data_IF_120925810160
#
_entry.id   IF_120925810160
#
_cell.length_a   1.000
_cell.length_b   1.000
_cell.length_c   1.000
_cell.angle_alpha   90.00
_cell.angle_beta   90.00
_cell.angle_gamma   90.00
#
_symmetry.space_group_name_H-M   'P 1'
#
loop_
_entity.id
_entity.type
_entity.pdbx_description
1 polymer ?
#
# COMPACT_ATOMS: atom_id res chain seq x y z
N UNK A 1 17.12 -19.50 -6.44
CA UNK A 1 15.98 -19.69 -5.89
C UNK A 1 15.53 -20.47 -7.49
N UNK A 2 14.49 -21.40 -7.53
CA UNK A 2 14.08 -21.57 -8.50
C UNK A 2 12.96 -20.78 -9.66
N UNK A 3 12.49 -19.87 -8.94
CA UNK A 3 11.47 -18.74 -10.08
C UNK A 3 11.52 -17.41 -9.46
N UNK A 4 12.63 -16.61 -9.68
CA UNK A 4 12.58 -15.72 -8.88
C UNK A 4 11.37 -14.82 -9.75
N UNK A 5 11.33 -15.12 -11.01
CA UNK A 5 9.65 -14.10 -11.35
C UNK A 5 8.76 -14.11 -10.45
N UNK A 6 8.84 -15.18 -9.85
CA UNK A 6 7.34 -15.16 -9.09
C UNK A 6 7.92 -14.30 -7.22
N UNK A 7 8.62 -14.63 -7.00
CA UNK A 7 9.21 -14.02 -5.61
C UNK A 7 8.94 -12.35 -5.89
N UNK A 8 9.72 -11.95 -6.73
CA UNK A 8 10.05 -10.58 -6.74
C UNK A 8 8.12 -9.56 -7.36
N UNK A 9 7.06 -10.55 -7.74
CA UNK A 9 6.42 -9.63 -8.04
C UNK A 9 5.33 -10.77 -6.92
N UNK A 10 5.46 -11.54 -6.24
CA UNK A 10 4.63 -12.16 -4.89
C UNK A 10 4.45 -10.73 -3.83
N UNK A 11 5.60 -9.91 -4.06
CA UNK A 11 5.63 -9.02 -3.06
C UNK A 11 4.70 -8.02 -3.13
N UNK A 12 5.01 -7.50 -4.36
CA UNK A 12 3.39 -5.66 -4.61
C UNK A 12 2.57 -6.83 -5.03
N UNK A 13 1.77 -8.41 -5.42
CA UNK A 13 1.12 -8.20 -5.62
C UNK A 13 0.19 -8.60 -4.69
N UNK A 14 0.82 -9.20 -3.04
CA UNK A 14 0.11 -9.50 -1.87
C UNK A 14 0.19 -8.25 -1.13
N UNK A 15 0.84 -7.08 -1.46
CA UNK A 15 0.88 -5.73 -1.31
C UNK A 15 -0.53 -5.30 -1.70
N UNK A 16 -0.73 -5.47 -2.92
CA UNK A 16 -2.44 -5.18 -3.21
C UNK A 16 -3.43 -5.83 -3.08
N UNK A 17 -3.49 -7.03 -3.18
CA UNK A 17 -4.65 -8.06 -2.65
C UNK A 17 -4.79 -7.94 -1.52
N UNK A 18 -3.81 -8.21 -0.87
CA UNK A 18 -4.55 -8.60 0.53
C UNK A 18 -5.04 -7.40 1.45
N UNK A 19 -4.40 -5.98 1.45
CA UNK A 19 -5.28 -4.68 1.73
C UNK A 19 -6.29 -4.99 0.92
N UNK A 20 -6.80 -4.79 -0.49
CA UNK A 20 -8.17 -4.34 -0.51
C UNK A 20 -8.88 -5.80 0.29
N UNK A 21 -8.52 -6.75 0.11
CA UNK A 21 -9.42 -7.88 0.61
C UNK A 21 -9.77 -7.42 2.26
N UNK A 22 -8.62 -6.71 3.08
CA UNK A 22 -8.88 -6.11 4.27
C UNK A 22 -10.40 -5.14 4.11
N UNK A 23 -10.33 -3.96 3.34
CA UNK A 23 -10.99 -3.01 2.86
C UNK A 23 -12.42 -3.93 2.76
N UNK A 24 -12.87 -4.78 1.68
CA UNK A 24 -13.71 -5.66 1.51
C UNK A 24 -14.61 -5.85 2.84
N UNK A 25 -13.47 -6.78 3.77
CA UNK A 25 -13.85 -7.11 4.81
C UNK A 25 -14.28 -6.48 6.11
N UNK A 26 -13.88 -5.26 5.96
CA UNK A 26 -14.00 -3.93 7.05
C UNK A 26 -15.56 -3.28 6.59
N UNK A 27 -15.62 -3.01 5.50
CA UNK A 27 -16.51 -2.72 4.17
C UNK A 27 -17.87 -3.56 4.97
N UNK A 28 -17.66 -4.55 5.01
CA UNK A 28 -18.86 -5.85 5.07
C UNK A 28 -19.40 -6.00 6.74
N UNK A 29 -18.31 -5.85 7.20
CA UNK A 29 -18.71 -5.75 9.00
C UNK A 29 -18.80 -4.53 9.70
N UNK A 30 -18.92 -3.57 8.56
CA UNK A 30 -19.07 -2.06 9.40
C UNK A 30 -18.14 -1.78 10.17
N UNK A 31 -16.91 -2.12 10.49
CA UNK A 31 -16.13 -1.65 11.21
C UNK A 31 -15.47 -0.40 11.47
N UNK A 32 -15.62 0.03 12.89
CA UNK A 32 -15.27 1.49 12.56
C UNK A 32 -13.88 1.97 12.14
N UNK A 33 -13.43 1.11 11.62
CA UNK A 33 -11.70 1.26 11.78
C UNK A 33 -11.52 1.46 10.27
N UNK A 34 -12.43 1.17 9.34
CA UNK A 34 -12.89 1.30 7.77
C UNK A 34 -12.08 2.31 7.13
N UNK A 35 -12.18 3.55 7.87
CA UNK A 35 -11.67 4.62 7.21
C UNK A 35 -9.54 4.41 7.34
N UNK A 36 -9.77 3.92 8.42
CA UNK A 36 -7.79 3.82 8.56
C UNK A 36 -7.40 2.56 7.13
N UNK A 37 -8.10 1.48 7.63
CA UNK A 37 -8.01 0.51 6.86
C UNK A 37 -7.97 1.10 5.05
N UNK A 38 -9.17 1.96 4.50
CA UNK A 38 -9.05 2.63 3.77
C UNK A 38 -7.88 3.37 3.46
N UNK A 39 -7.30 4.15 4.25
CA UNK A 39 -5.82 4.98 4.02
C UNK A 39 -4.68 4.12 3.53
N UNK A 40 -4.70 2.89 4.71
CA UNK A 40 -3.61 1.98 4.45
C UNK A 40 -3.79 1.04 3.17
N UNK A 41 -4.85 1.22 2.38
CA UNK A 41 -5.07 0.37 1.25
C UNK A 41 -4.72 1.35 0.23
N UNK A 42 -4.75 2.22 0.23
CA UNK A 42 -4.73 3.12 -0.80
C UNK A 42 -2.95 3.89 -0.89
N UNK A 43 -2.69 3.95 0.17
CA UNK A 43 -0.87 3.92 0.42
C UNK A 43 -0.31 2.66 -0.51
N UNK A 44 -0.87 1.40 0.15
CA UNK A 44 -0.23 0.14 -0.42
C UNK A 44 -0.26 0.09 -1.84
N UNK A 45 -1.16 0.76 -2.22
CA UNK A 45 -1.84 0.51 -4.39
C UNK A 45 -0.80 1.68 -4.90
N UNK A 46 -0.95 2.42 -3.96
CA UNK A 46 0.10 3.70 -4.55
C UNK A 46 1.86 3.74 -4.62
N UNK A 47 1.83 3.25 -3.58
CA UNK A 47 3.71 2.66 -3.18
C UNK A 47 4.32 1.37 -4.22
N UNK A 48 3.30 0.29 -3.80
CA UNK A 48 3.71 -0.46 -4.74
C UNK A 48 3.97 -0.08 -6.05
N UNK A 49 2.49 0.50 -6.53
CA UNK A 49 2.59 1.19 -8.23
C UNK A 49 3.64 1.96 -8.69
N UNK A 50 3.56 3.14 -7.36
CA UNK A 50 5.16 4.01 -8.24
C UNK A 50 6.54 3.17 -8.18
N UNK A 51 6.79 2.44 -7.20
CA UNK A 51 8.19 1.48 -7.08
C UNK A 51 8.44 0.77 -8.38
N UNK A 52 7.22 -0.20 -8.66
CA UNK A 52 7.39 -0.89 -10.20
C UNK A 52 7.50 -0.17 -10.93
N UNK A 53 6.71 0.97 -11.16
CA UNK A 53 6.16 1.82 -12.25
C UNK A 53 7.77 2.58 -12.56
N UNK A 54 8.29 3.30 -11.46
CA UNK A 54 9.58 4.20 -11.64
C UNK A 54 10.82 3.34 -11.58
N UNK A 55 10.64 2.19 -10.92
CA UNK A 55 11.76 1.45 -10.77
C UNK A 55 12.12 0.37 -12.14
N UNK A 56 11.32 0.91 -12.92
CA UNK A 56 11.17 -0.02 -14.34
C UNK A 56 12.47 0.05 -15.29
N UNK A 57 12.73 1.92 -15.38
CA UNK A 57 13.70 2.05 -16.02
C UNK A 57 15.11 1.99 -15.58
N UNK A 58 15.33 2.00 -14.31
CA UNK A 58 16.66 2.11 -13.53
C UNK A 58 17.00 0.78 -13.39
N UNK A 59 16.20 -0.52 -12.83
CA UNK A 59 16.16 -1.19 -12.46
C UNK A 59 16.32 -1.13 -10.69
N UNK A 60 16.05 -0.52 -10.15
CA UNK A 60 16.53 -0.68 -8.71
C UNK A 60 15.76 -1.53 -8.05
N UNK A 61 16.17 -2.27 -7.55
CA UNK A 61 16.14 -3.14 -6.35
C UNK A 61 15.20 -4.32 -7.04
N UNK A 62 14.31 -4.95 -6.31
CA UNK A 62 13.57 -5.88 -7.02
C UNK A 62 12.68 -6.03 -8.76
N UNK A 63 12.38 -4.97 -9.70
CA UNK A 63 12.88 -4.27 -10.95
C UNK A 63 13.86 -4.63 -11.43
N UNK A 64 15.07 -4.55 -11.26
CA UNK A 64 16.26 -5.44 -11.95
C UNK A 64 15.94 -6.70 -12.26
N UNK A 65 15.56 -7.16 -11.03
CA UNK A 65 15.46 -9.01 -10.96
C UNK A 65 14.09 -9.13 -12.35
N UNK A 66 13.07 -8.62 -12.08
CA UNK A 66 11.81 -8.53 -12.97
C UNK A 66 12.17 -8.40 -14.23
N UNK A 67 13.27 -7.38 -14.50
CA UNK A 67 13.66 -7.32 -15.84
C UNK A 67 14.38 -8.23 -16.51
N UNK A 68 15.56 -8.76 -15.65
CA UNK A 68 16.34 -9.76 -15.79
C UNK A 68 15.15 -11.56 -16.46
N UNK A 69 14.39 -11.46 -15.87
CA UNK A 69 13.23 -12.61 -15.78
C UNK A 69 12.61 -12.85 -17.06
N UNK A 70 12.68 -11.35 -17.92
CA UNK A 70 11.61 -11.22 -19.03
C UNK A 70 10.61 -10.48 -19.02
N UNK A 71 10.63 -10.11 -17.56
CA UNK A 71 9.20 -8.58 -17.41
C UNK A 71 9.46 -7.85 -18.41
N UNK A 72 8.08 -6.98 -19.15
CA UNK A 72 8.13 -5.94 -20.27
C UNK A 72 8.01 -4.53 -19.45
N UNK A 73 8.21 -3.71 -19.74
CA UNK A 73 8.37 -2.57 -19.13
C UNK A 73 6.65 -2.19 -19.23
N UNK A 74 6.46 -2.32 -19.65
CA UNK A 74 5.09 -2.17 -20.37
C UNK A 74 4.04 -2.80 -19.40
N UNK A 75 4.11 -4.10 -18.79
CA UNK A 75 4.18 -4.84 -17.40
C UNK A 75 3.67 -4.19 -16.64
N UNK A 76 5.07 -3.18 -16.03
CA UNK A 76 5.27 -3.06 -14.90
C UNK A 76 4.92 -0.99 -14.73
N UNK A 77 4.81 -0.75 -16.08
CA UNK A 77 4.31 0.50 -15.83
C UNK A 77 2.62 0.11 -16.32
N UNK A 78 1.80 -0.83 -16.46
CA UNK A 78 0.56 -1.09 -16.89
C UNK A 78 0.36 -1.08 -15.39
N UNK A 79 1.27 -2.44 -14.46
CA UNK A 79 0.67 -2.22 -13.18
C UNK A 79 0.73 -1.14 -12.30
N UNK A 80 1.65 0.02 -12.55
CA UNK A 80 1.77 1.48 -11.29
C UNK A 80 0.09 2.49 -12.00
N UNK A 81 -0.20 1.89 -13.56
CA UNK A 81 -1.50 2.71 -14.04
C UNK A 81 -2.73 2.07 -13.50
N UNK A 82 -2.25 1.32 -13.17
CA UNK A 82 -4.01 -0.01 -12.50
C UNK A 82 -3.97 0.43 -11.17
N UNK A 83 -2.94 0.53 -10.55
CA UNK A 83 -2.64 0.76 -8.97
C UNK A 83 -2.89 2.21 -8.33
N UNK A 84 -2.02 3.26 -8.89
CA UNK A 84 -1.92 4.41 -8.38
C UNK A 84 -2.85 5.15 -8.43
N UNK A 85 -3.90 5.36 -9.74
CA UNK A 85 -5.45 5.98 -9.60
C UNK A 85 -6.11 5.71 -8.57
N UNK A 86 -6.49 4.28 -8.27
CA UNK A 86 -7.55 3.43 -7.70
C UNK A 86 -6.89 4.07 -6.06
N UNK A 87 -5.80 3.54 -6.00
CA UNK A 87 -5.06 4.23 -4.63
C UNK A 87 -5.47 5.72 -4.48
N UNK A 88 -5.18 6.88 -5.02
CA UNK A 88 -5.82 8.35 -5.04
C UNK A 88 -7.01 8.60 -5.16
N UNK A 89 -7.64 7.64 -5.51
CA UNK A 89 -9.51 7.39 -5.47
C UNK A 89 -9.91 7.04 -3.86
N UNK A 90 -9.07 6.60 -3.43
CA UNK A 90 -9.43 5.70 -2.13
C UNK A 90 -8.75 6.42 -1.13
N UNK A 91 -7.32 7.56 -1.00
CA UNK A 91 -7.49 8.64 -0.68
C UNK A 91 -8.37 9.32 -0.47
N UNK A 92 -8.46 10.10 -1.97
CA UNK A 92 -9.95 11.01 -1.90
C UNK A 92 -11.38 10.80 -1.08
N UNK A 93 -11.87 9.61 -0.68
CA UNK A 93 -13.00 9.05 -0.26
C UNK A 93 -12.70 9.55 1.20
N UNK A 94 -11.64 9.71 1.70
CA UNK A 94 -11.35 9.36 3.20
C UNK A 94 -11.77 10.58 4.22
N UNK A 95 -12.38 12.29 3.37
CA UNK A 95 -12.66 13.20 4.39
C UNK A 95 -12.37 14.51 3.64
N UNK A 96 -13.08 15.31 3.64
CA UNK A 96 -12.92 16.87 3.05
C UNK A 96 -12.04 17.38 3.92
N UNK A 97 -10.92 17.49 3.00
CA UNK A 97 -9.61 18.95 3.45
C UNK A 97 -10.45 20.10 4.42
N UNK A 98 -11.74 20.43 3.86
CA UNK A 98 -12.18 21.41 4.71
C UNK A 98 -12.97 21.19 5.77
N UNK A 99 -13.24 20.34 5.79
CA UNK A 99 -14.01 19.48 7.28
C UNK A 99 -12.96 19.16 8.43
N UNK A 100 -11.71 18.91 7.94
CA UNK A 100 -10.74 19.08 8.72
C UNK A 100 -10.18 20.25 9.58
N UNK A 101 -9.87 21.06 8.59
CA UNK A 101 -9.60 22.46 8.53
C UNK A 101 -10.41 23.43 9.51
N UNK A 102 -12.05 23.03 9.38
CA UNK A 102 -12.67 23.53 10.33
C UNK A 102 -13.05 23.01 11.56
N UNK A 103 -12.44 21.68 11.73
CA UNK A 103 -12.69 20.79 12.80
C UNK A 103 -10.79 20.66 13.32
N UNK A 104 -9.99 21.11 13.61
CA UNK A 104 -8.80 20.31 13.54
C UNK A 104 -8.70 19.41 14.99
N UNK A 105 -9.69 19.37 15.83
CA UNK A 105 -9.46 18.41 17.09
C UNK A 105 -10.37 17.31 16.59
N UNK A 106 -10.87 16.78 15.43
CA UNK A 106 -10.97 15.39 15.17
C UNK A 106 -9.94 14.47 15.04
N UNK A 107 -9.15 14.36 15.60
CA UNK A 107 -8.15 13.27 16.14
C UNK A 107 -8.63 12.81 17.29
N UNK A 108 -9.03 11.74 17.27
CA UNK A 108 -9.82 10.87 18.58
C UNK A 108 -7.94 10.30 19.65
N UNK A 109 -7.92 11.00 20.78
CA UNK A 109 -7.04 10.90 21.51
C UNK A 109 -6.57 8.69 21.57
N UNK A 110 -7.39 7.98 21.77
CA UNK A 110 -7.35 6.74 21.62
C UNK A 110 -7.02 6.44 19.85
N UNK A 111 -7.29 7.00 18.86
CA UNK A 111 -6.96 6.94 17.33
C UNK A 111 -5.40 7.17 17.21
N UNK A 112 -4.42 8.03 17.92
CA UNK A 112 -3.14 8.97 17.94
C UNK A 112 -2.60 7.77 18.76
N UNK A 113 -3.33 6.94 19.73
CA UNK A 113 -2.21 6.12 20.48
C UNK A 113 -2.38 4.67 20.19
N UNK A 114 -3.58 4.57 19.19
CA UNK A 114 -3.51 3.43 18.49
C UNK A 114 -2.32 3.69 16.68
N UNK A 115 -2.43 4.80 16.28
CA UNK A 115 -1.23 4.68 15.33
C UNK A 115 0.11 4.72 15.41
N UNK A 116 0.46 5.18 17.27
CA UNK A 116 1.79 5.16 17.45
C UNK A 116 1.76 3.67 17.99
N UNK A 117 1.12 2.96 18.52
CA UNK A 117 1.71 1.30 18.53
C UNK A 117 1.71 0.48 17.53
N UNK A 118 0.74 0.66 16.29
CA UNK A 118 0.78 0.06 15.36
C UNK A 118 2.17 0.39 14.09
N UNK A 119 2.61 1.45 14.91
CA UNK A 119 3.64 1.91 14.09
C UNK A 119 5.35 1.63 14.64
N UNK A 120 5.02 1.19 16.04
CA UNK A 120 6.05 0.98 16.65
C UNK A 120 6.04 -0.53 16.47
N UNK A 121 4.73 -1.07 16.82
CA UNK A 121 4.74 -3.07 16.14
C UNK A 121 5.43 -2.99 14.52
N UNK A 122 5.18 -2.36 13.70
CA UNK A 122 5.72 -2.60 12.05
C UNK A 122 7.21 -2.55 12.04
N UNK A 123 8.00 -1.53 12.95
CA UNK A 123 8.82 -1.36 13.37
C UNK A 123 10.15 -2.39 13.95
N UNK A 124 9.06 -2.53 14.95
CA UNK A 124 9.90 -4.23 15.74
C UNK A 124 9.86 -5.20 14.68
N UNK A 125 8.51 -5.15 14.11
CA UNK A 125 7.99 -6.50 12.89
C UNK A 125 9.57 -6.48 11.54
N UNK A 126 9.64 -5.29 11.41
CA UNK A 126 10.70 -5.13 10.57
C UNK A 126 12.29 -5.57 11.02
N UNK A 127 12.35 -4.95 12.17
CA UNK A 127 13.53 -5.40 12.53
C UNK A 127 13.83 -6.87 12.98
N UNK A 128 12.76 -7.04 13.60
CA UNK A 128 13.20 -9.00 14.17
C UNK A 128 12.54 -9.95 12.54
N UNK A 129 12.57 -9.40 11.67
CA UNK A 129 12.18 -10.32 10.37
C UNK A 129 12.82 -9.69 9.21
N UNK A 130 13.91 -8.82 9.10
CA UNK A 130 14.94 -7.82 8.29
C UNK A 130 16.56 -9.27 8.60
N UNK A 131 16.02 -9.72 9.10
CA UNK A 131 17.46 -10.65 9.61
C UNK A 131 17.54 -11.81 8.17
#
# INVERSE_FOLDING_TARGET
>A
NPHPAVVVWAGPLWGVLFPLGLLLVANRLRWSVASWVQFFVGFCLIANGAYIAGGALEGIGDCGVMRQTGTPLWVMWGFGLLTVPPGFWLWHRLGSFRKWWRNPECVSEKNAWGMFLAMIALVVLMVCFSA
#
